data_IF_138847997076
#
_entry.id   IF_138847997076
#
_cell.length_a   1.000
_cell.length_b   1.000
_cell.length_c   1.000
_cell.angle_alpha   90.00
_cell.angle_beta   90.00
_cell.angle_gamma   90.00
#
_symmetry.space_group_name_H-M   'P 1'
#
loop_
_entity.id
_entity.type
_entity.pdbx_description
1 polymer ?
#
# COMPACT_ATOMS: atom_id res chain seq x y z
N UNK A 1 5.00 13.75 -32.40
CA UNK A 1 3.96 13.70 -32.01
C UNK A 1 3.88 13.32 -30.05
N UNK A 2 2.75 13.54 -29.43
CA UNK A 2 2.47 12.92 -27.92
C UNK A 2 3.23 11.65 -27.25
N UNK A 3 2.87 10.77 -28.78
CA UNK A 3 3.62 9.19 -28.25
C UNK A 3 5.17 9.11 -28.80
N UNK A 4 5.99 10.19 -29.54
CA UNK A 4 6.95 9.62 -29.80
C UNK A 4 7.90 11.05 -28.64
N UNK A 5 7.20 11.96 -28.46
CA UNK A 5 8.22 12.63 -27.53
C UNK A 5 7.83 11.96 -26.14
N UNK A 6 7.43 10.90 -26.03
CA UNK A 6 7.05 9.99 -24.47
C UNK A 6 6.55 10.85 -23.31
N UNK A 7 6.04 12.11 -24.08
CA UNK A 7 5.82 13.23 -22.63
C UNK A 7 4.31 12.61 -21.80
N UNK A 8 3.58 11.98 -22.55
CA UNK A 8 1.99 11.52 -22.02
C UNK A 8 1.25 10.27 -22.79
N UNK A 9 0.80 9.18 -22.47
CA UNK A 9 -0.17 8.56 -23.13
C UNK A 9 1.25 6.99 -23.20
N UNK A 10 0.24 6.46 -24.05
CA UNK A 10 0.25 4.72 -24.50
C UNK A 10 -0.12 4.92 -26.23
N UNK A 11 0.90 3.93 -26.95
CA UNK A 11 0.55 3.65 -28.32
C UNK A 11 -1.61 2.93 -28.21
N UNK A 12 -1.23 2.44 -27.40
CA UNK A 12 -2.84 1.76 -27.08
C UNK A 12 -3.73 3.23 -27.10
N UNK A 13 -3.79 4.11 -26.17
CA UNK A 13 -4.87 5.28 -26.02
C UNK A 13 -4.32 6.22 -27.10
N UNK A 14 -3.28 6.63 -27.82
CA UNK A 14 -2.74 7.93 -28.92
C UNK A 14 -3.14 7.62 -30.03
N UNK A 15 -2.87 5.91 -30.52
CA UNK A 15 -3.48 5.73 -31.66
C UNK A 15 -4.05 4.26 -32.17
N UNK A 16 -3.98 3.16 -31.28
CA UNK A 16 -4.51 2.01 -31.62
C UNK A 16 -6.20 1.97 -31.73
N UNK A 17 -6.94 2.64 -30.07
CA UNK A 17 -7.68 3.13 -29.97
C UNK A 17 -8.91 3.88 -30.97
N UNK A 18 -7.91 4.84 -31.06
CA UNK A 18 -8.51 6.18 -32.22
C UNK A 18 -8.49 5.54 -33.80
N UNK A 19 -7.82 5.26 -34.22
CA UNK A 19 -7.60 4.69 -35.26
C UNK A 19 -7.83 3.29 -36.14
N UNK A 20 -7.43 2.23 -35.02
CA UNK A 20 -7.35 0.71 -35.84
C UNK A 20 -8.84 0.52 -34.66
N UNK A 21 -8.80 0.24 -33.21
CA UNK A 21 -9.71 -0.61 -33.01
C UNK A 21 -9.65 -0.55 -31.31
N UNK A 22 -10.47 -0.59 -30.31
CA UNK A 22 -10.26 -1.18 -28.87
C UNK A 22 -9.41 -1.89 -28.25
N UNK A 23 -10.06 -2.92 -29.10
CA UNK A 23 -9.55 -4.83 -29.30
C UNK A 23 -10.20 -5.13 -27.81
N UNK A 24 -9.21 -5.95 -27.51
CA UNK A 24 -9.68 -6.77 -26.54
C UNK A 24 -9.63 -6.15 -24.68
N UNK A 25 -11.00 -5.65 -24.06
CA UNK A 25 -11.66 -5.35 -23.19
C UNK A 25 -11.20 -6.25 -21.68
N UNK A 26 -10.77 -6.41 -20.73
CA UNK A 26 -11.31 -7.23 -19.91
C UNK A 26 -12.80 -7.04 -19.39
N UNK A 27 -13.81 -8.05 -18.87
CA UNK A 27 -15.14 -7.94 -18.73
C UNK A 27 -14.77 -7.79 -17.04
N UNK A 28 -15.26 -6.76 -16.28
CA UNK A 28 -15.67 -6.82 -15.21
C UNK A 28 -16.20 -8.02 -14.46
N UNK A 29 -16.77 -8.63 -15.21
CA UNK A 29 -16.92 -10.19 -14.32
C UNK A 29 -15.59 -11.17 -14.39
N UNK A 30 -15.22 -11.62 -13.38
CA UNK A 30 -14.21 -12.51 -13.43
C UNK A 30 -14.25 -13.68 -14.16
N UNK A 31 -15.21 -13.98 -14.15
CA UNK A 31 -15.67 -15.32 -14.69
C UNK A 31 -16.15 -14.96 -16.39
N UNK A 32 -15.85 -14.10 -16.99
CA UNK A 32 -16.13 -14.06 -18.34
C UNK A 32 -15.42 -13.60 -19.38
N UNK A 33 -13.84 -13.08 -18.45
CA UNK A 33 -12.96 -13.45 -19.55
C UNK A 33 -12.82 -12.18 -20.05
N UNK A 34 -12.86 -11.67 -21.44
CA UNK A 34 -12.40 -10.66 -22.33
C UNK A 34 -13.52 -10.44 -23.98
N UNK A 35 -14.44 -9.11 -23.21
CA UNK A 35 -14.95 -8.92 -24.45
C UNK A 35 -13.88 -8.41 -25.43
N UNK A 36 -14.37 -8.90 -26.92
CA UNK A 36 -13.49 -7.73 -27.64
C UNK A 36 -14.45 -6.62 -28.65
N UNK A 37 -13.79 -5.78 -28.43
CA UNK A 37 -14.50 -4.35 -29.57
C UNK A 37 -13.84 -4.06 -30.60
N UNK A 38 -14.55 -4.08 -31.76
CA UNK A 38 -13.40 -3.68 -33.04
C UNK A 38 -13.89 -1.96 -33.43
N UNK A 39 -14.21 -1.21 -32.92
CA UNK A 39 -14.67 -0.24 -33.03
C UNK A 39 -13.72 0.54 -32.77
N UNK A 40 -13.65 1.83 -33.24
CA UNK A 40 -12.45 2.99 -32.74
C UNK A 40 -13.08 4.65 -32.46
N UNK A 41 -12.61 4.82 -32.48
CA UNK A 41 -12.76 6.51 -31.76
C UNK A 41 -12.73 7.40 -33.17
N UNK A 42 -12.72 7.62 -34.06
CA UNK A 42 -12.64 8.12 -35.39
C UNK A 42 -13.94 7.45 -35.99
N UNK A 43 -14.30 6.17 -35.99
CA UNK A 43 -15.59 6.01 -36.89
C UNK A 43 -16.72 6.09 -35.93
N UNK A 44 -16.21 5.89 -34.70
CA UNK A 44 -17.10 5.75 -33.80
C UNK A 44 -18.22 4.83 -33.17
N UNK A 45 -18.37 4.09 -31.94
CA UNK A 45 -18.68 2.96 -31.41
C UNK A 45 -19.85 2.51 -31.95
N UNK A 46 -19.69 0.90 -32.56
CA UNK A 46 -20.72 0.44 -33.23
C UNK A 46 -22.02 0.27 -31.86
N UNK A 47 -23.43 -0.34 -32.77
CA UNK A 47 -24.68 -0.46 -31.58
C UNK A 47 -23.74 -1.72 -30.65
N UNK A 48 -23.33 -2.93 -31.34
CA UNK A 48 -23.02 -4.11 -31.28
C UNK A 48 -22.12 -3.66 -29.61
N UNK A 49 -21.19 -2.93 -30.23
CA UNK A 49 -20.27 -2.37 -29.21
C UNK A 49 -20.16 -1.79 -28.11
N UNK A 50 -21.29 -1.11 -28.30
CA UNK A 50 -21.34 0.01 -27.30
C UNK A 50 -21.76 -0.81 -25.60
N UNK A 51 -22.72 -1.57 -25.66
CA UNK A 51 -22.65 -2.36 -24.09
C UNK A 51 -21.09 -2.93 -23.91
N UNK A 52 -20.58 -3.46 -24.31
CA UNK A 52 -19.26 -3.84 -24.07
C UNK A 52 -18.31 -2.37 -23.40
N UNK A 53 -18.48 -1.49 -24.45
CA UNK A 53 -17.47 -0.39 -23.86
C UNK A 53 -18.00 0.71 -22.93
N UNK A 54 -19.36 0.21 -22.55
CA UNK A 54 -20.38 1.01 -21.45
C UNK A 54 -19.57 0.49 -20.03
N UNK A 55 -19.85 -1.14 -20.16
CA UNK A 55 -19.18 -1.57 -19.36
C UNK A 55 -18.07 -1.45 -18.68
N UNK A 56 -16.79 -1.42 -19.43
CA UNK A 56 -15.04 -0.67 -18.97
C UNK A 56 -15.40 0.15 -18.81
N UNK A 57 -15.96 1.35 -19.49
CA UNK A 57 -15.97 2.62 -18.89
C UNK A 57 -16.55 2.87 -17.12
N UNK A 58 -17.67 2.26 -17.06
CA UNK A 58 -18.32 2.75 -16.03
C UNK A 58 -17.32 1.63 -14.73
N UNK A 59 -16.63 0.39 -14.64
CA UNK A 59 -15.63 -0.33 -14.18
C UNK A 59 -14.21 0.80 -13.24
N UNK A 60 -14.28 1.62 -14.32
CA UNK A 60 -13.19 2.66 -13.91
C UNK A 60 -13.20 3.63 -13.31
N UNK A 61 -14.37 4.47 -13.18
CA UNK A 61 -14.86 5.44 -12.63
C UNK A 61 -15.28 4.92 -10.96
N UNK A 62 -15.89 3.83 -10.89
CA UNK A 62 -16.63 3.20 -9.56
C UNK A 62 -15.31 2.59 -9.16
N UNK A 63 -14.05 2.23 -9.57
CA UNK A 63 -13.06 1.78 -8.88
C UNK A 63 -12.56 2.73 -7.80
N UNK A 64 -12.07 4.19 -8.57
CA UNK A 64 -11.70 5.49 -8.09
C UNK A 64 -12.60 6.02 -7.34
N UNK A 65 -13.42 6.48 -7.42
CA UNK A 65 -14.09 6.87 -6.56
C UNK A 65 -14.87 6.03 -5.55
N UNK A 66 -14.67 5.15 -5.34
CA UNK A 66 -14.79 4.13 -3.99
C UNK A 66 -13.78 3.83 -3.07
N UNK A 67 -12.86 3.08 -4.14
CA UNK A 67 -11.20 3.17 -3.66
C UNK A 67 -10.11 4.53 -3.07
N UNK A 68 -10.15 5.06 -3.35
CA UNK A 68 -9.52 6.41 -3.50
C UNK A 68 -10.05 7.31 -1.94
N UNK A 69 -11.03 7.43 -2.01
CA UNK A 69 -12.08 7.84 -0.57
C UNK A 69 -11.37 7.14 0.78
N UNK A 70 -11.75 5.58 0.37
CA UNK A 70 -11.46 4.81 1.60
C UNK A 70 -9.78 4.95 1.63
N UNK A 71 -8.97 4.62 0.90
CA UNK A 71 -7.30 5.25 1.14
C UNK A 71 -7.37 6.52 1.98
N UNK A 72 -7.90 7.53 1.62
CA UNK A 72 -7.90 8.78 2.01
C UNK A 72 -8.47 9.21 3.29
N UNK A 73 -9.27 8.21 3.69
CA UNK A 73 -10.11 8.08 5.40
C UNK A 73 -8.93 7.86 6.21
N UNK A 74 -7.99 6.40 5.69
CA UNK A 74 -7.27 5.65 6.47
C UNK A 74 -6.07 6.25 6.09
N UNK A 75 -5.53 7.23 5.59
CA UNK A 75 -4.24 7.83 6.29
C UNK A 75 -4.95 8.99 7.30
N UNK A 76 -6.10 9.85 7.14
CA UNK A 76 -6.56 10.73 8.50
C UNK A 76 -6.50 10.19 9.59
N UNK A 77 -7.25 8.78 9.56
CA UNK A 77 -7.22 7.90 10.94
C UNK A 77 -6.14 7.95 11.44
N UNK A 78 -4.67 7.66 10.59
CA UNK A 78 -3.15 7.13 10.90
C UNK A 78 -2.92 8.12 11.68
N UNK A 79 -3.08 9.29 10.84
CA UNK A 79 -1.94 10.77 10.94
C UNK A 79 -2.48 11.25 12.27
N UNK A 80 -4.23 10.87 12.65
CA UNK A 80 -4.50 11.20 14.33
C UNK A 80 -4.28 10.74 15.18
N UNK A 81 -4.00 9.30 14.59
CA UNK A 81 -3.68 8.39 15.60
C UNK A 81 -2.17 8.54 16.75
N UNK A 82 -1.54 9.10 15.09
CA UNK A 82 0.03 9.34 16.00
C UNK A 82 0.37 10.46 15.81
N UNK A 83 -0.03 11.45 15.53
CA UNK A 83 0.26 13.04 14.77
C UNK A 83 0.95 13.38 16.49
N UNK A 84 1.09 13.03 17.66
CA UNK A 84 1.53 13.41 19.31
C UNK A 84 2.50 12.69 19.55
N UNK A 85 2.82 11.43 18.66
CA UNK A 85 3.86 10.55 19.22
C UNK A 85 5.50 11.02 18.46
N UNK A 86 6.04 11.20 19.68
CA UNK A 86 7.60 11.85 19.69
C UNK A 86 8.41 10.73 20.13
N UNK A 87 10.11 10.89 19.95
CA UNK A 87 10.91 10.17 20.33
C UNK A 87 11.20 10.30 21.94
N UNK A 88 11.66 9.54 22.60
CA UNK A 88 12.30 9.91 24.06
C UNK A 88 13.68 10.23 23.56
N UNK A 89 14.84 11.04 24.71
CA UNK A 89 16.13 11.07 24.47
C UNK A 89 16.81 9.69 23.72
N UNK A 90 17.82 10.21 22.74
CA UNK A 90 18.35 8.96 22.57
C UNK A 90 19.17 8.04 23.29
N UNK A 91 19.50 6.69 23.66
CA UNK A 91 19.80 5.84 24.32
C UNK A 91 18.93 5.96 25.62
N UNK A 92 17.57 6.38 25.77
CA UNK A 92 16.44 5.70 26.40
C UNK A 92 16.31 4.48 26.54
N UNK A 93 15.86 3.57 27.42
CA UNK A 93 15.71 2.27 27.72
C UNK A 93 14.28 2.36 28.70
N UNK A 94 13.04 1.69 28.36
CA UNK A 94 11.83 1.69 28.90
C UNK A 94 11.57 0.06 30.14
N UNK A 95 12.96 -0.25 29.56
CA UNK A 95 12.96 -1.97 30.76
C UNK A 95 11.97 -3.07 30.03
N UNK A 96 11.14 -2.85 29.54
CA UNK A 96 10.00 -3.85 29.24
C UNK A 96 10.56 -4.85 28.36
N UNK A 97 10.32 -6.38 29.12
CA UNK A 97 10.68 -7.43 28.88
C UNK A 97 9.83 -8.20 27.37
N UNK A 98 8.69 -7.30 27.17
CA UNK A 98 8.29 -8.08 25.99
C UNK A 98 8.92 -7.65 24.52
N UNK A 99 8.73 -8.43 23.72
CA UNK A 99 9.45 -9.06 22.33
C UNK A 99 8.78 -9.25 21.41
N UNK A 100 8.94 -8.78 20.34
CA UNK A 100 8.48 -9.52 19.05
C UNK A 100 9.25 -10.69 18.08
N UNK A 101 8.96 -11.69 18.20
CA UNK A 101 9.65 -12.76 17.29
C UNK A 101 9.76 -12.67 16.13
N UNK A 102 10.97 -12.86 15.31
CA UNK A 102 10.34 -11.95 13.68
C UNK A 102 11.59 -12.78 13.37
N UNK A 103 11.33 -13.73 12.02
CA UNK A 103 12.24 -14.51 11.11
C UNK A 103 12.61 -13.10 10.09
N UNK A 104 14.29 -13.36 10.11
CA UNK A 104 14.52 -12.33 9.37
C UNK A 104 14.92 -13.16 8.15
N UNK A 105 14.32 -12.63 6.68
CA UNK A 105 14.51 -13.09 5.49
C UNK A 105 15.48 -11.97 4.64
N UNK A 106 15.72 -12.15 3.39
CA UNK A 106 16.31 -11.00 2.44
C UNK A 106 15.07 -9.61 2.04
N UNK A 107 14.18 -10.03 2.39
CA UNK A 107 13.21 -8.74 2.39
C UNK A 107 13.18 -8.02 3.72
N UNK A 108 12.39 -8.72 4.73
CA UNK A 108 12.42 -7.80 5.78
C UNK A 108 13.77 -7.41 6.88
N UNK A 109 14.96 -7.98 6.65
CA UNK A 109 16.00 -7.59 7.07
C UNK A 109 15.82 -6.01 6.90
N UNK A 110 16.36 -5.31 5.87
CA UNK A 110 16.46 -4.46 5.52
C UNK A 110 15.47 -3.33 6.25
N UNK A 111 14.23 -3.67 6.46
CA UNK A 111 13.36 -2.58 7.04
C UNK A 111 13.56 -2.77 8.57
N UNK A 112 13.91 -3.97 9.32
CA UNK A 112 14.29 -4.04 10.69
C UNK A 112 15.96 -3.52 11.18
N UNK A 113 16.79 -2.88 9.92
CA UNK A 113 18.01 -2.45 10.44
C UNK A 113 18.11 -0.99 11.26
N UNK A 114 18.67 -1.04 12.04
CA UNK A 114 19.11 0.01 13.19
C UNK A 114 17.70 -0.37 14.44
N UNK A 115 17.44 -1.71 14.25
CA UNK A 115 16.18 -2.32 15.47
C UNK A 115 16.77 -2.88 16.48
N UNK A 116 16.34 -2.82 17.56
CA UNK A 116 17.45 -4.04 18.35
C UNK A 116 16.46 -4.92 18.89
N UNK A 117 17.55 -6.03 18.86
CA UNK A 117 17.68 -7.85 18.98
C UNK A 117 17.81 -7.48 20.19
N UNK A 118 16.69 -8.53 20.91
CA UNK A 118 17.30 -9.10 22.44
C UNK A 118 17.66 -10.44 22.68
N UNK A 119 19.19 -10.50 23.20
CA UNK A 119 19.89 -11.46 23.37
C UNK A 119 20.20 -11.97 24.79
N UNK A 120 19.43 -12.80 25.25
CA UNK A 120 19.66 -12.85 26.82
C UNK A 120 19.21 -11.44 27.09
N UNK A 121 20.17 -10.63 28.30
CA UNK A 121 19.68 -9.63 29.09
C UNK A 121 20.04 -8.41 27.92
N UNK A 122 21.13 -8.31 27.09
CA UNK A 122 21.73 -7.52 25.73
C UNK A 122 20.69 -7.01 24.59
N UNK A 123 20.68 -5.53 24.79
CA UNK A 123 20.41 -5.24 23.27
C UNK A 123 21.59 -4.59 22.21
N UNK A 124 21.25 -5.65 21.54
CA UNK A 124 22.11 -5.48 20.40
C UNK A 124 21.70 -4.90 18.72
N UNK A 125 21.85 -3.68 18.35
CA UNK A 125 21.57 -2.96 17.35
C UNK A 125 21.66 -3.39 15.64
N UNK A 126 20.68 -4.49 15.03
CA UNK A 126 20.90 -5.06 13.72
C UNK A 126 21.76 -3.74 13.00
N UNK A 127 22.72 -3.95 12.79
CA UNK A 127 23.34 -3.12 11.31
C UNK A 127 24.17 -3.74 9.86
N UNK A 128 24.54 -3.28 9.27
CA UNK A 128 24.85 -3.74 8.14
C UNK A 128 25.97 -4.85 8.02
N UNK A 129 27.08 -4.35 9.38
CA UNK A 129 28.13 -5.41 9.67
C UNK A 129 27.12 -6.86 10.35
N UNK A 130 26.62 -6.72 10.80
CA UNK A 130 25.86 -8.09 11.61
C UNK A 130 24.82 -8.57 11.21
N UNK A 131 24.50 -7.99 9.36
CA UNK A 131 22.55 -8.40 9.49
C UNK A 131 22.90 -10.41 9.02
N UNK A 132 24.21 -10.42 8.28
CA UNK A 132 24.12 -11.43 7.42
C UNK A 132 24.10 -12.80 8.67
N UNK A 133 25.06 -12.23 10.02
CA UNK A 133 24.45 -13.74 10.93
C UNK A 133 23.28 -13.60 11.40
N UNK A 134 22.26 -12.80 11.09
CA UNK A 134 21.15 -13.21 11.52
C UNK A 134 20.07 -13.29 10.35
N UNK A 135 20.42 -13.32 9.08
CA UNK A 135 19.98 -14.15 8.09
C UNK A 135 18.80 -15.51 8.27
N UNK A 136 17.83 -15.32 8.14
CA UNK A 136 17.47 -16.94 8.00
C UNK A 136 17.18 -17.23 9.65
N UNK A 137 17.55 -16.36 10.93
CA UNK A 137 16.89 -16.83 11.89
C UNK A 137 15.88 -16.03 12.34
N UNK A 138 15.42 -16.73 13.48
CA UNK A 138 14.20 -16.23 14.19
C UNK A 138 14.94 -15.00 15.36
N UNK A 139 14.87 -13.97 15.85
CA UNK A 139 15.13 -13.01 17.00
C UNK A 139 14.15 -12.79 17.36
N UNK A 140 14.11 -11.87 18.68
CA UNK A 140 13.39 -11.35 19.68
C UNK A 140 13.65 -9.74 19.78
N UNK A 141 13.03 -9.29 19.49
CA UNK A 141 13.26 -7.67 19.23
C UNK A 141 11.88 -6.91 19.33
N UNK A 142 13.21 -5.81 19.95
CA UNK A 142 12.28 -4.80 21.00
C UNK A 142 11.54 -4.19 19.88
N UNK A 143 10.05 -3.58 20.37
CA UNK A 143 8.90 -2.67 18.91
C UNK A 143 8.05 -1.37 19.43
N UNK A 144 8.05 -0.68 18.69
CA UNK A 144 7.57 0.32 19.25
C UNK A 144 5.92 0.55 20.03
N UNK A 145 5.01 -0.78 19.20
CA UNK A 145 4.22 -0.74 19.87
C UNK A 145 4.05 -1.50 21.30
N UNK A 146 5.60 -2.20 21.47
CA UNK A 146 5.09 -2.92 22.92
C UNK A 146 5.69 -1.98 24.24
N UNK A 147 6.38 -0.44 23.68
CA UNK A 147 7.12 0.49 24.60
C UNK A 147 6.23 1.00 25.52
N UNK A 148 7.46 0.46 27.13
CA UNK A 148 6.22 0.84 28.33
C UNK A 148 6.80 2.12 28.87
N UNK A 149 7.67 3.27 28.10
CA UNK A 149 8.09 4.21 28.31
C UNK A 149 7.18 4.94 30.02
N UNK A 150 7.90 5.81 30.15
CA UNK A 150 6.46 6.67 31.53
C UNK A 150 6.18 7.76 30.88
N UNK A 151 6.34 8.09 29.99
CA UNK A 151 5.55 9.34 29.21
C UNK A 151 4.73 8.54 28.40
N UNK A 152 3.60 9.09 27.95
CA UNK A 152 2.50 7.68 27.20
C UNK A 152 2.56 8.06 25.53
N UNK A 153 3.35 9.53 25.35
CA UNK A 153 2.95 9.55 24.03
C UNK A 153 4.88 9.77 23.46
N UNK A 154 5.84 9.14 24.13
CA UNK A 154 6.93 9.13 23.68
C UNK A 154 7.49 7.53 23.82
N UNK A 155 7.99 7.28 22.74
CA UNK A 155 8.85 6.03 22.44
C UNK A 155 10.23 5.93 22.81
N UNK A 156 10.60 4.58 23.61
CA UNK A 156 12.09 4.96 23.93
C UNK A 156 13.31 4.66 23.04
N UNK A 157 13.98 4.68 23.12
CA UNK A 157 15.15 4.64 21.66
C UNK A 157 15.12 3.01 21.58
N UNK A 158 15.23 1.93 22.51
CA UNK A 158 15.55 0.55 22.57
C UNK A 158 13.93 0.21 22.04
N UNK A 159 13.04 0.81 22.14
CA UNK A 159 11.66 0.32 20.90
C UNK A 159 11.84 0.78 19.96
N UNK A 160 12.31 2.04 19.32
CA UNK A 160 11.70 2.80 18.33
C UNK A 160 13.48 2.20 17.56
N UNK A 161 14.17 2.24 17.85
CA UNK A 161 15.64 1.75 17.24
C UNK A 161 16.15 2.95 17.16
N UNK A 162 17.38 2.91 16.10
CA UNK A 162 18.17 4.26 15.95
C UNK A 162 17.61 4.60 14.48
N UNK A 163 16.67 4.29 13.48
CA UNK A 163 16.78 5.06 12.21
C UNK A 163 16.87 6.20 12.01
N UNK A 164 15.20 6.81 13.23
CA UNK A 164 14.89 7.70 13.35
C UNK A 164 15.90 8.69 13.86
N UNK A 165 16.39 8.65 14.61
CA UNK A 165 17.88 9.00 15.23
C UNK A 165 18.44 9.52 14.21
N UNK A 166 19.37 8.43 13.54
CA UNK A 166 20.11 8.51 12.54
C UNK A 166 19.56 9.72 11.43
N UNK A 167 18.42 10.20 10.81
CA UNK A 167 17.92 10.57 10.38
C UNK A 167 17.16 11.81 10.64
N UNK A 168 17.45 12.25 11.74
CA UNK A 168 17.10 13.65 12.78
C UNK A 168 16.13 13.70 13.05
N UNK A 169 14.99 12.99 12.49
CA UNK A 169 13.58 12.80 13.47
C UNK A 169 13.56 12.19 14.82
N UNK A 170 12.93 13.70 15.28
CA UNK A 170 12.34 14.20 16.71
C UNK A 170 10.81 13.51 16.89
N UNK A 171 9.91 13.48 15.77
CA UNK A 171 8.56 13.48 16.05
C UNK A 171 8.01 12.54 14.83
N UNK A 172 8.06 11.33 15.50
CA UNK A 172 7.57 9.98 14.47
C UNK A 172 5.92 10.42 14.32
N UNK A 173 5.30 11.36 14.83
CA UNK A 173 4.03 11.77 14.23
C UNK A 173 3.80 12.22 12.97
N UNK A 174 4.84 12.63 12.35
CA UNK A 174 5.01 13.38 11.01
C UNK A 174 5.32 12.17 10.10
N UNK A 175 6.65 11.13 10.56
CA UNK A 175 7.42 10.16 9.62
C UNK A 175 6.66 8.93 9.20
N UNK A 176 5.13 8.69 10.59
CA UNK A 176 4.47 7.49 9.73
C UNK A 176 3.58 8.03 9.25
N UNK A 177 2.67 8.78 8.75
CA UNK A 177 1.64 9.23 7.94
C UNK A 177 2.37 9.76 6.53
N UNK A 178 4.31 10.29 6.35
CA UNK A 178 4.78 9.90 5.13
C UNK A 178 4.92 8.87 4.09
N UNK A 179 5.40 7.49 5.66
CA UNK A 179 5.64 6.11 5.39
C UNK A 179 4.03 5.44 4.65
N UNK A 180 3.35 5.46 5.27
CA UNK A 180 2.13 5.51 5.55
C UNK A 180 1.68 6.15 3.63
N UNK A 181 1.77 7.09 3.69
CA UNK A 181 1.25 7.95 2.52
C UNK A 181 1.83 7.50 1.03
N UNK A 182 3.58 7.27 1.12
CA UNK A 182 3.95 6.44 0.24
C UNK A 182 3.51 5.24 0.08
N UNK A 183 3.38 4.06 1.36
CA UNK A 183 2.65 2.90 0.92
C UNK A 183 1.45 2.66 0.27
N UNK A 184 0.54 3.58 0.38
CA UNK A 184 -0.78 4.24 0.10
C UNK A 184 -0.64 4.72 -1.48
N UNK A 185 0.24 5.36 -2.24
CA UNK A 185 0.72 5.51 -3.28
C UNK A 185 0.85 4.60 -4.04
N UNK A 186 1.87 3.58 -3.69
CA UNK A 186 2.06 1.92 -4.58
C UNK A 186 0.88 1.50 -4.00
N UNK A 187 -0.17 1.26 -3.17
CA UNK A 187 -1.44 0.35 -3.14
C UNK A 187 -2.23 0.97 -4.15
N UNK A 188 -2.99 2.15 -4.08
CA UNK A 188 -3.46 2.88 -5.44
C UNK A 188 -2.94 2.56 -6.44
N UNK A 189 -1.88 2.53 -6.94
CA UNK A 189 -1.36 2.62 -8.39
C UNK A 189 -1.70 0.94 -8.54
N UNK A 190 -1.51 -0.44 -7.55
CA UNK A 190 -1.93 -1.34 -7.52
C UNK A 190 -3.23 -1.70 -8.19
N UNK A 191 -4.07 -0.97 -7.37
CA UNK A 191 -5.34 -0.70 -7.26
C UNK A 191 -5.78 0.16 -9.22
N UNK A 192 -5.28 1.09 -9.33
CA UNK A 192 -5.57 1.45 -10.71
C UNK A 192 -4.96 0.08 -11.80
N UNK A 193 -4.24 -0.45 -11.75
CA UNK A 193 -4.04 -1.49 -12.50
C UNK A 193 -5.18 -2.54 -12.33
N UNK A 194 -5.08 -3.17 -11.17
CA UNK A 194 -6.18 -4.64 -11.06
C UNK A 194 -7.37 -3.87 -11.65
N UNK A 195 -7.98 -4.72 -12.32
CA UNK A 195 -9.32 -4.63 -12.53
C UNK A 195 -10.47 -4.72 -11.46
N UNK A 196 -11.36 -3.89 -11.87
CA UNK A 196 -12.26 -4.31 -10.48
C UNK A 196 -13.09 -5.76 -11.21
N UNK A 197 -12.99 -6.03 -9.92
CA UNK A 197 -14.00 -7.42 -9.94
C UNK A 197 -15.32 -7.54 -9.57
N UNK A 198 -16.33 -7.84 -10.13
CA UNK A 198 -17.51 -7.62 -10.26
C UNK A 198 -18.36 -8.99 -9.13
N UNK A 199 -18.45 -8.33 -8.15
CA UNK A 199 -19.36 -10.16 -7.64
C UNK A 199 -21.35 -9.73 -7.84
N UNK A 200 -21.26 -10.74 -8.43
CA UNK A 200 -22.50 -10.91 -8.54
C UNK A 200 -23.43 -10.95 -6.94
N UNK A 201 -24.40 -9.96 -7.28
CA UNK A 201 -25.17 -9.60 -6.04
C UNK A 201 -26.40 -9.75 -6.72
N UNK A 202 -26.86 -11.28 -5.50
CA UNK A 202 -28.07 -10.95 -5.30
C UNK A 202 -29.20 -10.13 -4.81
N UNK A 203 -30.25 -9.66 -6.15
CA UNK A 203 -30.68 -8.88 -5.80
C UNK A 203 -32.00 -8.54 -4.84
N UNK A 204 -32.41 -9.49 -5.09
CA UNK A 204 -33.48 -10.68 -4.48
C UNK A 204 -33.77 -10.72 -3.45
N UNK A 205 -32.28 -11.27 -2.82
CA UNK A 205 -31.89 -11.69 -1.22
C UNK A 205 -31.10 -9.92 -0.64
N UNK A 206 -30.32 -9.02 -1.09
CA UNK A 206 -30.20 -7.78 -1.02
C UNK A 206 -31.04 -7.17 -0.28
N UNK A 207 -32.64 -7.26 -1.34
CA UNK A 207 -33.35 -6.21 -0.85
C UNK A 207 -34.55 -6.76 0.26
N UNK A 208 -34.34 -8.33 0.48
CA UNK A 208 -35.31 -9.12 1.09
C UNK A 208 -36.26 -9.16 0.89
N UNK A 209 -36.59 -9.53 -0.96
CA UNK A 209 -37.56 -9.89 -1.68
C UNK A 209 -37.47 -11.51 -1.90
N UNK A 210 -39.01 -11.90 -2.05
CA UNK A 210 -38.63 -13.32 -2.87
C UNK A 210 -38.84 -13.62 -3.88
N UNK A 211 -38.15 -13.92 -4.53
CA UNK A 211 -38.27 -14.57 -5.96
C UNK A 211 -39.66 -14.81 -6.26
#
# INVERSE_FOLDING_TARGET
>A
DMYDSKAKGSFANNFKNIFVMKGAIKDPDPNKGYDVVMSNYIDGISRDDYSKMAKALAAGPYSRSKKTPEGGYNEKLLLRAFQHLTLAPKGTDCGTKRTIEITLDKYNIKLMMYSFIVEGDKLIELNSTNRDKYLGKTVRMRFSSLCEYKEPNKICNACAGNLFYRAGFKDIGVAIPQVASALKLKALKAFHDSTVKLHEIDVWKAFGLKK
#
